data_IF_588518032965
#
_entry.id   IF_588518032965
#
_cell.length_a   1.000
_cell.length_b   1.000
_cell.length_c   1.000
_cell.angle_alpha   90.00
_cell.angle_beta   90.00
_cell.angle_gamma   90.00
#
_symmetry.space_group_name_H-M   'P 1'
#
loop_
_entity.id
_entity.type
_entity.pdbx_description
1 polymer ?
#
# COMPACT_ATOMS: atom_id res chain seq x y z
N UNK A 1 18.50 -20.10 9.17
CA UNK A 1 18.18 -21.68 8.66
C UNK A 1 17.96 -22.38 10.12
N UNK A 2 17.29 -23.37 10.13
CA UNK A 2 17.37 -24.53 11.45
C UNK A 2 18.87 -25.73 11.04
N UNK A 3 18.99 -26.06 11.75
CA UNK A 3 20.11 -27.67 11.76
C UNK A 3 19.40 -28.55 11.32
N UNK A 4 18.34 -28.99 10.99
CA UNK A 4 17.44 -30.10 10.44
C UNK A 4 17.41 -29.67 9.15
N UNK A 5 17.28 -28.25 8.25
CA UNK A 5 17.32 -27.89 6.87
C UNK A 5 19.12 -28.53 6.46
N UNK A 6 20.28 -28.16 7.11
CA UNK A 6 20.98 -28.30 7.18
C UNK A 6 21.98 -29.84 6.89
N UNK A 7 21.41 -30.29 7.86
CA UNK A 7 21.48 -31.69 7.48
C UNK A 7 20.76 -32.56 6.39
N UNK A 8 19.71 -32.16 6.22
CA UNK A 8 19.02 -32.90 4.60
C UNK A 8 19.83 -31.99 4.06
N UNK A 9 20.30 -31.40 3.77
CA UNK A 9 21.10 -30.98 2.24
C UNK A 9 22.58 -32.02 2.61
N UNK A 10 23.38 -31.86 3.77
CA UNK A 10 24.89 -32.46 4.23
C UNK A 10 24.66 -33.93 4.06
N UNK A 11 23.50 -34.48 4.90
CA UNK A 11 23.19 -35.87 5.36
C UNK A 11 23.93 -36.70 3.39
N UNK A 12 23.40 -36.46 2.68
CA UNK A 12 23.50 -37.12 1.74
C UNK A 12 24.80 -37.02 1.33
N UNK A 13 25.41 -36.15 1.50
CA UNK A 13 27.16 -35.58 0.74
C UNK A 13 28.32 -35.92 1.73
N UNK A 14 27.56 -35.91 2.52
CA UNK A 14 29.05 -36.30 3.54
C UNK A 14 29.20 -37.88 4.60
N UNK A 15 27.73 -37.97 4.26
CA UNK A 15 28.01 -39.26 4.48
C UNK A 15 27.59 -40.69 3.19
N UNK A 16 27.97 -39.93 2.53
CA UNK A 16 28.09 -40.96 0.67
C UNK A 16 28.27 -42.44 1.03
N UNK A 17 27.02 -43.25 0.97
CA UNK A 17 26.95 -44.71 0.62
C UNK A 17 27.96 -44.60 -1.48
N UNK A 18 28.64 -45.23 -1.38
CA UNK A 18 29.08 -45.85 -2.76
C UNK A 18 28.40 -46.35 -3.43
N UNK A 19 27.35 -45.47 -4.06
CA UNK A 19 25.90 -45.46 -5.02
C UNK A 19 25.81 -44.30 -5.26
N UNK A 20 25.43 -44.53 -6.99
CA UNK A 20 25.47 -43.00 -7.59
C UNK A 20 24.36 -42.76 -7.59
N UNK A 21 23.41 -42.98 -6.43
CA UNK A 21 21.90 -42.13 -6.23
C UNK A 21 21.75 -41.94 -4.86
N UNK A 22 21.90 -40.75 -4.60
CA UNK A 22 21.23 -39.75 -3.76
C UNK A 22 20.27 -39.55 -3.35
N UNK A 23 20.02 -40.50 -1.92
CA UNK A 23 19.12 -41.13 -1.14
C UNK A 23 19.10 -40.70 0.10
N UNK A 24 17.98 -39.84 0.46
CA UNK A 24 17.80 -39.27 1.62
C UNK A 24 17.59 -40.40 2.69
N UNK A 25 18.41 -40.08 3.86
CA UNK A 25 17.94 -41.34 5.34
C UNK A 25 17.71 -40.29 6.51
N UNK A 26 16.89 -40.29 6.96
CA UNK A 26 16.66 -40.09 8.47
C UNK A 26 17.61 -39.99 9.32
N UNK A 27 17.95 -41.29 9.62
CA UNK A 27 19.03 -41.65 10.35
C UNK A 27 20.16 -40.99 10.15
N UNK A 28 20.79 -40.63 8.69
CA UNK A 28 21.50 -40.26 8.32
C UNK A 28 21.87 -38.40 9.23
N UNK A 29 20.62 -37.75 8.62
CA UNK A 29 20.31 -36.39 9.01
C UNK A 29 20.18 -36.37 10.53
N UNK A 30 19.52 -37.19 11.49
CA UNK A 30 19.72 -37.46 12.89
C UNK A 30 21.17 -37.44 13.39
N UNK A 31 21.89 -38.06 12.70
CA UNK A 31 23.33 -38.37 13.17
C UNK A 31 24.01 -36.93 12.70
N UNK A 32 23.79 -36.46 11.84
CA UNK A 32 24.63 -34.81 11.48
C UNK A 32 23.92 -34.23 12.18
N UNK A 33 22.80 -34.11 12.86
CA UNK A 33 22.02 -33.48 13.74
C UNK A 33 22.58 -33.65 15.09
N UNK A 34 23.09 -34.85 15.53
CA UNK A 34 23.86 -34.77 16.86
C UNK A 34 24.71 -34.46 16.94
N UNK A 35 26.11 -34.63 15.78
CA UNK A 35 27.35 -34.08 14.94
C UNK A 35 27.83 -32.96 15.40
N UNK A 36 26.26 -31.90 14.66
CA UNK A 36 26.16 -30.68 14.94
C UNK A 36 25.96 -30.23 15.98
N UNK A 37 24.91 -30.47 17.02
CA UNK A 37 24.85 -29.93 18.31
C UNK A 37 25.94 -30.59 19.20
N UNK A 38 26.30 -31.70 19.11
CA UNK A 38 26.73 -32.20 20.33
C UNK A 38 28.27 -32.16 20.29
N UNK A 39 29.01 -31.33 18.86
CA UNK A 39 30.37 -31.02 18.40
C UNK A 39 31.24 -30.30 19.87
N UNK A 40 30.66 -30.16 20.23
CA UNK A 40 31.53 -29.10 21.58
C UNK A 40 32.01 -30.46 22.86
N UNK A 41 31.38 -31.57 22.58
CA UNK A 41 31.20 -32.29 23.35
C UNK A 41 31.98 -34.19 23.12
N UNK A 42 31.59 -33.94 21.72
CA UNK A 42 32.21 -35.11 20.91
C UNK A 42 33.70 -34.67 20.17
N UNK A 43 33.98 -33.56 20.23
CA UNK A 43 35.54 -33.34 19.84
C UNK A 43 36.05 -32.43 21.12
N UNK A 44 37.43 -32.85 21.34
CA UNK A 44 38.22 -31.52 22.57
C UNK A 44 38.89 -30.42 21.07
N UNK A 45 37.78 -29.82 21.59
CA UNK A 45 38.24 -28.26 20.71
C UNK A 45 39.30 -27.43 21.70
N UNK A 46 40.41 -26.83 21.01
CA UNK A 46 41.30 -26.44 21.56
C UNK A 46 41.05 -25.11 22.02
N UNK A 47 41.73 -24.01 23.01
CA UNK A 47 41.28 -22.96 23.69
C UNK A 47 41.96 -22.09 22.57
N UNK A 48 42.37 -22.11 21.20
CA UNK A 48 42.59 -20.86 19.98
C UNK A 48 41.89 -21.61 19.03
N UNK A 49 41.26 -22.82 18.91
CA UNK A 49 39.79 -22.82 18.05
C UNK A 49 38.57 -22.52 18.43
N UNK A 50 38.84 -22.40 20.01
CA UNK A 50 37.45 -21.70 19.82
C UNK A 50 37.72 -20.00 20.41
N UNK A 51 38.80 -19.29 20.67
CA UNK A 51 39.22 -18.10 20.21
C UNK A 51 39.03 -17.52 19.07
N UNK A 52 39.13 -17.95 17.72
CA UNK A 52 39.18 -18.06 16.20
C UNK A 52 37.74 -18.29 15.95
N UNK A 53 36.76 -19.02 16.40
CA UNK A 53 35.64 -18.74 16.16
C UNK A 53 34.96 -17.94 16.87
N UNK A 54 34.94 -17.32 17.96
CA UNK A 54 34.60 -16.66 18.56
C UNK A 54 34.78 -15.15 17.98
N UNK A 55 36.50 -15.28 17.55
CA UNK A 55 36.80 -14.15 16.67
C UNK A 55 35.81 -13.60 15.28
N UNK A 56 35.80 -14.63 14.72
CA UNK A 56 34.55 -15.11 13.68
C UNK A 56 33.50 -14.97 14.08
N UNK A 57 32.85 -15.16 14.47
CA UNK A 57 31.61 -14.84 14.97
C UNK A 57 30.97 -13.48 15.25
N UNK A 58 32.09 -12.65 16.33
CA UNK A 58 32.37 -11.19 16.38
C UNK A 58 32.56 -10.70 15.23
N UNK A 59 33.09 -10.90 14.60
CA UNK A 59 33.39 -9.88 12.95
C UNK A 59 31.57 -10.49 12.52
N UNK A 60 31.14 -11.49 12.73
CA UNK A 60 29.64 -11.76 11.59
C UNK A 60 28.82 -11.11 12.18
N UNK A 61 29.03 -10.75 13.41
CA UNK A 61 27.53 -10.26 14.77
C UNK A 61 28.03 -9.08 13.95
N UNK A 62 29.40 -8.28 14.06
CA UNK A 62 29.65 -6.63 13.59
C UNK A 62 29.45 -6.56 12.59
N UNK A 63 29.42 -7.47 11.24
CA UNK A 63 29.21 -7.37 9.94
C UNK A 63 27.81 -7.70 10.04
N UNK A 64 26.65 -7.81 11.09
CA UNK A 64 24.97 -8.01 10.90
C UNK A 64 24.61 -6.91 11.20
N UNK A 65 25.41 -6.13 12.51
CA UNK A 65 24.76 -5.28 12.96
C UNK A 65 25.00 -4.02 12.21
N UNK A 66 26.31 -3.97 11.29
CA UNK A 66 26.35 -3.20 10.38
C UNK A 66 25.96 -3.25 9.38
N UNK A 67 25.22 -4.59 8.87
CA UNK A 67 24.23 -4.43 8.16
C UNK A 67 22.67 -3.81 7.97
N UNK A 68 22.58 -4.03 9.10
CA UNK A 68 21.55 -3.18 9.89
C UNK A 68 21.46 -1.56 9.46
N UNK A 69 22.44 -0.69 9.86
CA UNK A 69 22.91 0.30 9.91
C UNK A 69 23.61 0.83 8.16
N UNK A 70 23.78 0.18 8.23
CA UNK A 70 24.52 0.25 6.04
C UNK A 70 23.03 0.15 5.11
N UNK A 71 22.09 -0.54 5.81
CA UNK A 71 21.40 -0.76 4.58
C UNK A 71 20.84 0.95 4.27
N UNK A 72 20.94 1.70 5.60
CA UNK A 72 20.59 3.10 4.94
C UNK A 72 21.77 3.69 4.28
N UNK A 73 22.98 3.21 4.60
CA UNK A 73 24.53 4.07 4.16
C UNK A 73 24.66 3.39 1.98
N UNK A 74 24.37 2.58 1.71
CA UNK A 74 24.30 1.30 -0.11
C UNK A 74 23.23 1.95 -0.51
N UNK A 75 23.71 2.97 -1.08
CA UNK A 75 22.43 3.25 -2.01
C UNK A 75 22.51 2.00 -2.91
N UNK A 76 20.90 1.27 -2.56
CA UNK A 76 20.60 0.00 -3.25
C UNK A 76 20.06 0.85 -4.79
N UNK A 77 20.88 0.35 -5.91
CA UNK A 77 20.40 0.68 -6.96
C UNK A 77 18.68 0.35 -7.09
N UNK A 78 18.08 1.57 -7.63
CA UNK A 78 16.53 2.00 -7.61
C UNK A 78 15.84 2.68 -6.79
N UNK A 79 16.67 3.56 -5.57
CA UNK A 79 16.00 4.56 -5.16
C UNK A 79 15.85 6.26 -6.02
N UNK A 80 14.70 6.57 -5.76
CA UNK A 80 14.84 7.76 -6.54
C UNK A 80 14.34 8.97 -5.16
N UNK A 81 15.32 10.05 -5.73
CA UNK A 81 14.72 11.22 -4.67
C UNK A 81 13.63 11.77 -5.28
N UNK A 82 12.30 12.56 -4.44
CA UNK A 82 11.45 13.06 -5.15
C UNK A 82 11.06 14.13 -3.64
N UNK A 83 10.32 15.15 -3.75
CA UNK A 83 9.81 16.31 -3.63
C UNK A 83 8.78 15.57 -2.30
N UNK A 84 8.17 15.90 -1.27
CA UNK A 84 7.27 15.57 -0.30
C UNK A 84 6.70 16.56 0.34
N UNK A 85 5.52 17.04 0.60
CA UNK A 85 4.77 17.95 1.27
C UNK A 85 4.19 17.52 2.29
N UNK A 86 4.77 18.24 3.54
CA UNK A 86 4.27 18.30 4.74
C UNK A 86 3.29 19.61 5.46
N UNK A 87 2.32 19.00 5.62
CA UNK A 87 1.01 19.81 6.07
C UNK A 87 0.56 18.96 7.19
N UNK A 88 1.08 19.79 8.34
CA UNK A 88 0.78 19.61 9.94
C UNK A 88 -0.48 20.15 10.08
N UNK A 89 -1.18 21.04 9.49
CA UNK A 89 -2.41 22.00 9.98
C UNK A 89 -3.13 22.55 8.17
N UNK A 90 -4.10 21.08 8.04
CA UNK A 90 -4.60 21.04 6.73
C UNK A 90 -5.68 21.88 6.29
N UNK A 91 -6.13 22.67 7.93
CA UNK A 91 -7.03 23.62 7.89
C UNK A 91 -6.61 25.20 7.39
N UNK A 92 -5.56 25.48 7.93
CA UNK A 92 -4.60 26.74 7.60
C UNK A 92 -4.39 26.78 5.82
N UNK A 93 -4.84 27.13 5.21
CA UNK A 93 -4.71 27.48 3.65
C UNK A 93 -3.57 28.40 3.31
N UNK A 94 -3.92 29.27 4.39
CA UNK A 94 -2.57 30.59 4.49
C UNK A 94 -1.05 30.28 4.88
N UNK A 95 -0.66 29.31 5.26
CA UNK A 95 0.67 28.90 5.39
C UNK A 95 1.13 27.81 4.14
N UNK A 96 2.22 28.24 4.11
CA UNK A 96 3.07 27.79 2.89
C UNK A 96 3.10 26.06 3.60
N UNK A 97 3.59 25.41 2.63
CA UNK A 97 3.70 23.44 2.53
C UNK A 97 4.61 23.62 2.75
N UNK A 98 5.78 22.57 3.83
CA UNK A 98 6.84 22.60 3.89
C UNK A 98 7.20 21.96 3.24
N UNK A 99 8.54 21.70 1.95
CA UNK A 99 8.72 20.88 1.35
C UNK A 99 9.99 20.51 1.29
N UNK A 100 9.95 18.55 1.34
CA UNK A 100 11.63 18.13 1.95
C UNK A 100 11.39 17.10 0.99
N UNK A 101 12.79 16.87 0.42
CA UNK A 101 13.74 15.72 -0.22
C UNK A 101 13.65 14.46 0.16
N UNK A 102 12.93 13.64 -0.11
CA UNK A 102 12.46 12.26 0.53
C UNK A 102 13.13 11.43 -0.53
N UNK A 103 14.33 10.57 0.00
CA UNK A 103 14.72 9.04 -0.84
C UNK A 103 13.76 7.94 -0.70
N UNK A 104 13.33 7.61 -1.72
CA UNK A 104 12.25 6.32 -2.03
C UNK A 104 13.01 5.61 -2.42
N UNK A 105 13.01 4.42 -1.60
CA UNK A 105 13.09 3.00 -2.69
C UNK A 105 12.01 2.04 -2.87
N UNK A 106 12.43 1.03 -3.26
CA UNK A 106 11.46 0.13 -3.85
C UNK A 106 10.53 -0.64 -3.40
N UNK A 107 10.89 -0.33 -1.72
CA UNK A 107 10.33 -1.28 -0.51
C UNK A 107 9.73 -0.57 -0.04
N UNK A 108 9.91 0.70 0.10
CA UNK A 108 9.73 1.87 0.85
C UNK A 108 8.20 2.24 1.76
N UNK A 109 7.42 2.05 2.50
CA UNK A 109 6.06 1.81 2.78
C UNK A 109 6.09 3.40 2.76
N UNK A 110 4.07 3.71 2.49
CA UNK A 110 3.91 4.83 3.41
C UNK A 110 3.83 5.13 4.69
N UNK A 111 3.36 3.86 5.27
CA UNK A 111 4.12 4.01 7.17
C UNK A 111 5.71 4.64 7.54
N UNK A 112 6.81 3.60 6.66
CA UNK A 112 7.71 4.60 6.78
C UNK A 112 8.44 6.03 6.73
N UNK A 113 7.47 6.64 6.07
CA UNK A 113 7.92 7.50 5.34
C UNK A 113 7.19 8.80 6.63
N UNK A 114 5.87 8.03 6.91
CA UNK A 114 5.49 9.15 7.34
C UNK A 114 6.10 8.77 9.47
N UNK A 115 6.91 7.85 9.65
CA UNK A 115 7.49 7.61 10.88
C UNK A 115 8.93 7.89 10.68
N UNK A 116 9.41 8.58 9.34
CA UNK A 116 10.75 9.26 9.14
C UNK A 116 10.10 10.88 9.52
N UNK A 117 9.31 11.68 8.95
CA UNK A 117 8.52 12.87 8.89
C UNK A 117 7.75 13.05 10.16
N UNK A 118 7.49 12.34 11.56
CA UNK A 118 6.77 12.34 12.64
C UNK A 118 7.14 13.61 13.47
N UNK A 119 9.03 13.66 13.46
CA UNK A 119 9.31 14.45 14.24
C UNK A 119 8.97 16.23 13.46
N UNK A 120 9.52 16.09 12.58
CA UNK A 120 9.52 17.14 11.89
C UNK A 120 7.46 17.97 11.63
N UNK A 121 6.76 16.87 11.51
CA UNK A 121 5.51 17.35 11.94
C UNK A 121 4.96 17.71 13.09
N UNK A 122 5.55 17.52 13.77
CA UNK A 122 5.45 17.61 15.58
C UNK A 122 4.24 17.02 16.09
N UNK A 123 3.84 15.02 15.21
CA UNK A 123 2.69 14.83 15.10
C UNK A 123 3.06 12.81 15.68
N UNK A 124 2.71 12.70 16.20
CA UNK A 124 2.65 10.70 16.31
C UNK A 124 2.54 10.19 15.13
N UNK A 125 3.36 9.19 14.25
CA UNK A 125 3.33 8.53 13.54
C UNK A 125 2.01 7.98 13.01
N UNK A 126 1.23 7.66 14.09
CA UNK A 126 0.22 6.61 14.35
C UNK A 126 -1.35 7.84 13.73
N UNK A 127 -0.55 9.65 13.59
CA UNK A 127 -1.48 10.32 13.46
C UNK A 127 -1.52 10.99 12.51
N UNK A 128 -0.44 10.56 11.47
CA UNK A 128 0.27 10.95 9.97
C UNK A 128 -0.35 9.68 8.95
N UNK A 129 -0.66 10.42 7.66
CA UNK A 129 -0.98 9.57 6.86
C UNK A 129 -0.42 10.45 5.61
N UNK A 130 0.14 9.84 4.61
CA UNK A 130 0.64 10.13 3.09
C UNK A 130 -0.33 10.07 2.46
N UNK A 131 -0.82 11.54 1.79
CA UNK A 131 -1.67 11.17 0.47
C UNK A 131 -0.76 11.39 -0.63
N UNK A 132 -1.59 10.81 -1.62
CA UNK A 132 -1.49 11.02 -2.97
C UNK A 132 -2.93 12.26 -3.74
N UNK A 133 -2.34 13.19 -4.16
CA UNK A 133 -2.64 14.40 -4.50
C UNK A 133 -2.46 14.71 -6.06
N UNK A 134 -3.43 14.57 -7.04
CA UNK A 134 -3.45 14.93 -8.70
C UNK A 134 -4.37 15.82 -8.91
N UNK A 135 -3.99 15.72 -10.56
CA UNK A 135 -4.51 16.83 -11.18
C UNK A 135 -4.99 18.36 -10.28
N UNK A 136 -3.96 18.93 -10.17
CA UNK A 136 -3.69 20.39 -9.63
C UNK A 136 -4.50 20.14 -7.99
N UNK A 137 -4.75 19.29 -7.49
CA UNK A 137 -5.67 19.43 -5.95
C UNK A 137 -7.14 19.14 -6.26
N UNK A 138 -7.39 18.74 -7.09
CA UNK A 138 -8.98 17.90 -7.55
C UNK A 138 -9.18 16.64 -6.95
N UNK A 139 -8.33 16.38 -6.87
CA UNK A 139 -8.64 14.62 -6.61
C UNK A 139 -7.17 14.34 -5.63
N UNK A 140 -7.75 14.04 -4.51
CA UNK A 140 -6.57 13.31 -3.36
C UNK A 140 -7.20 11.88 -2.91
N UNK A 141 -6.23 11.25 -2.73
CA UNK A 141 -6.60 10.00 -1.62
C UNK A 141 -5.21 9.55 -0.17
N UNK A 142 -6.19 9.24 0.47
CA UNK A 142 -4.68 8.20 1.59
C UNK A 142 -4.26 7.38 1.12
N UNK A 143 -2.88 6.99 1.37
CA UNK A 143 -2.53 5.71 1.14
C UNK A 143 -2.49 4.79 1.96
N UNK A 144 -2.49 3.41 1.82
CA UNK A 144 -2.69 2.69 3.10
C UNK A 144 -1.23 2.40 3.33
N UNK A 145 -1.16 1.95 4.98
CA UNK A 145 0.09 2.17 5.41
C UNK A 145 1.34 1.09 4.71
N UNK A 146 0.81 0.01 4.14
CA UNK A 146 1.97 -0.97 3.94
C UNK A 146 1.79 -0.90 2.41
N UNK A 147 1.45 0.63 1.69
CA UNK A 147 1.44 1.03 0.01
C UNK A 147 2.75 1.17 -0.16
N UNK A 148 3.16 0.30 -0.58
CA UNK A 148 4.75 0.71 -1.87
C UNK A 148 4.63 2.23 -2.70
N UNK A 149 5.29 3.14 -1.73
CA UNK A 149 5.42 4.52 -2.57
C UNK A 149 5.86 4.68 -3.97
N UNK A 150 6.88 4.05 -3.87
CA UNK A 150 7.55 3.60 -5.39
C UNK A 150 6.34 3.09 -6.58
N UNK A 151 5.75 2.34 -6.24
CA UNK A 151 4.62 1.66 -6.62
C UNK A 151 3.67 3.09 -7.58
N UNK A 152 3.12 3.94 -6.64
CA UNK A 152 2.07 4.96 -6.81
C UNK A 152 3.10 6.09 -7.69
N UNK A 153 4.25 6.27 -7.15
CA UNK A 153 4.92 7.41 -8.46
C UNK A 153 5.76 6.84 -9.84
N UNK A 154 5.41 5.38 -9.49
CA UNK A 154 6.03 4.53 -11.50
C UNK A 154 4.62 4.72 -11.89
N UNK A 155 3.12 4.61 -11.43
CA UNK A 155 2.23 4.86 -11.87
C UNK A 155 2.08 5.43 -12.30
N UNK A 156 2.38 7.09 -12.45
CA UNK A 156 2.39 8.46 -12.48
C UNK A 156 2.85 8.83 -13.81
N UNK A 157 3.85 7.64 -14.48
CA UNK A 157 5.20 7.34 -15.32
C UNK A 157 4.06 6.77 -16.55
N UNK A 158 2.79 6.68 -16.46
CA UNK A 158 2.11 6.13 -17.44
C UNK A 158 0.86 7.40 -17.79
N UNK A 159 0.82 8.16 -17.03
CA UNK A 159 -0.13 9.59 -17.58
C UNK A 159 0.65 10.19 -18.37
N UNK A 160 -0.19 10.80 -19.22
CA UNK A 160 -0.05 11.77 -19.60
C UNK A 160 0.71 12.98 -19.45
N UNK A 161 1.49 13.68 -19.58
CA UNK A 161 2.35 14.95 -19.11
C UNK A 161 1.19 15.76 -18.42
N UNK A 162 0.34 16.23 -19.23
CA UNK A 162 -0.63 17.34 -18.48
C UNK A 162 -1.32 17.03 -17.27
N UNK A 163 -1.49 15.49 -17.08
CA UNK A 163 -2.14 14.81 -15.73
C UNK A 163 -1.30 14.58 -15.09
N UNK A 164 -0.01 14.65 -15.17
CA UNK A 164 1.09 14.11 -13.98
C UNK A 164 1.94 14.85 -13.69
N UNK A 165 2.08 16.24 -14.35
CA UNK A 165 3.06 17.42 -13.79
C UNK A 165 2.96 17.86 -12.61
N UNK A 166 1.84 18.48 -11.85
CA UNK A 166 1.57 18.41 -10.70
C UNK A 166 0.47 17.75 -9.73
N UNK A 167 0.94 16.20 -9.82
CA UNK A 167 0.69 15.06 -8.89
C UNK A 167 2.40 15.63 -8.33
N UNK A 168 1.36 15.35 -6.66
CA UNK A 168 2.78 15.08 -5.54
C UNK A 168 2.19 14.33 -4.30
N UNK A 169 2.82 14.09 -3.68
CA UNK A 169 2.78 13.41 -2.36
C UNK A 169 2.46 14.73 -1.28
N UNK A 170 1.86 14.06 0.02
CA UNK A 170 1.53 14.95 1.23
C UNK A 170 1.19 14.30 2.22
N UNK A 171 2.08 14.69 3.35
CA UNK A 171 1.91 13.99 4.67
C UNK A 171 1.10 15.39 5.58
N UNK A 172 0.04 14.18 6.10
CA UNK A 172 -0.97 15.03 6.76
C UNK A 172 -1.67 14.31 7.85
N UNK A 173 -2.08 14.76 8.64
CA UNK A 173 -2.96 14.16 9.83
C UNK A 173 -4.58 13.42 9.57
N UNK A 174 -4.22 11.86 9.91
CA UNK A 174 -5.27 11.07 9.91
C UNK A 174 -7.07 11.41 10.67
N UNK A 175 -7.21 12.39 9.71
CA UNK A 175 -8.84 12.21 9.88
C UNK A 175 -9.71 11.98 9.02
N UNK A 176 -9.79 11.82 7.65
CA UNK A 176 -10.90 10.56 7.26
C UNK A 176 -10.36 8.89 7.25
N UNK A 177 -9.20 8.39 7.78
CA UNK A 177 -8.98 7.53 7.83
C UNK A 177 -9.39 6.99 9.28
N UNK A 178 -9.92 7.74 10.24
CA UNK A 178 -10.18 7.45 11.79
C UNK A 178 -11.28 7.69 11.51
N UNK A 179 -12.24 8.33 10.53
CA UNK A 179 -13.68 8.31 9.94
C UNK A 179 -14.05 6.94 9.43
N UNK A 180 -13.29 6.65 8.69
CA UNK A 180 -13.60 5.30 7.97
C UNK A 180 -13.53 4.19 9.09
N UNK A 181 -12.31 4.03 9.89
CA UNK A 181 -12.46 3.33 10.53
C UNK A 181 -13.96 3.19 11.86
N UNK A 182 -14.21 4.04 12.20
CA UNK A 182 -15.44 4.43 12.68
C UNK A 182 -16.81 4.15 11.77
N UNK A 183 -16.67 4.33 11.24
CA UNK A 183 -17.57 3.75 9.98
C UNK A 183 -17.57 2.53 9.56
N UNK A 184 -16.57 1.63 9.31
CA UNK A 184 -16.35 0.52 9.11
C UNK A 184 -16.58 -0.39 10.57
N UNK A 185 -16.76 -0.14 11.81
CA UNK A 185 -16.86 -0.87 13.02
C UNK A 185 -18.52 -0.46 13.09
N UNK A 186 -19.00 0.14 12.82
CA UNK A 186 -20.46 0.21 13.10
C UNK A 186 -21.01 -0.40 11.70
N UNK A 187 -20.68 -0.63 10.56
CA UNK A 187 -20.64 -1.18 9.43
C UNK A 187 -21.23 -2.50 9.13
N UNK A 188 -21.30 -3.15 10.18
CA UNK A 188 -21.41 -4.36 10.07
C UNK A 188 -22.51 -4.59 9.37
N UNK A 189 -22.54 -5.22 8.49
CA UNK A 189 -23.73 -5.61 7.33
C UNK A 189 -24.51 -5.38 5.99
N UNK A 190 -24.21 -3.66 6.05
CA UNK A 190 -24.74 -2.93 4.71
C UNK A 190 -23.53 -2.17 4.00
N UNK A 191 -23.52 -3.27 2.73
CA UNK A 191 -23.15 -2.61 1.40
C UNK A 191 -23.87 -1.88 1.20
N UNK A 192 -23.46 -0.76 0.64
CA UNK A 192 -24.04 0.67 0.34
C UNK A 192 -24.67 0.54 -1.22
N UNK A 193 -25.91 0.37 -0.81
CA UNK A 193 -27.11 0.99 -1.90
C UNK A 193 -27.65 1.79 -2.57
N UNK A 194 -27.92 2.85 -2.91
CA UNK A 194 -28.02 3.90 -2.84
C UNK A 194 -28.30 4.92 -4.18
N UNK A 195 -29.58 5.49 -4.72
CA UNK A 195 -29.35 6.51 -5.90
C UNK A 195 -28.77 7.53 -5.68
N UNK A 196 -27.61 7.69 -6.47
CA UNK A 196 -26.33 8.51 -6.65
C UNK A 196 -25.94 9.12 -7.71
N UNK A 197 -25.48 10.26 -8.14
CA UNK A 197 -25.23 11.08 -9.42
C UNK A 197 -23.96 10.11 -9.53
N UNK A 198 -23.83 10.07 -11.41
CA UNK A 198 -23.13 9.11 -11.69
C UNK A 198 -22.61 9.67 -12.94
N UNK A 199 -21.32 9.99 -13.27
CA UNK A 199 -21.01 10.35 -14.77
C UNK A 199 -19.58 9.44 -14.86
N UNK A 200 -20.24 8.52 -16.89
CA UNK A 200 -18.64 8.09 -16.84
C UNK A 200 -17.69 8.92 -17.56
N UNK A 201 -16.24 7.93 -17.44
CA UNK A 201 -15.65 8.85 -18.36
C UNK A 201 -15.47 9.67 -19.57
N UNK A 202 -16.84 9.89 -20.36
CA UNK A 202 -16.94 10.11 -21.57
C UNK A 202 -18.00 11.16 -21.40
N UNK A 203 -18.90 11.34 -20.55
CA UNK A 203 -19.78 12.11 -20.01
C UNK A 203 -19.49 13.28 -19.08
N UNK A 204 -19.78 14.52 -19.31
CA UNK A 204 -19.58 15.90 -18.10
C UNK A 204 -20.68 15.97 -17.65
N UNK A 205 -21.54 15.60 -17.65
CA UNK A 205 -23.01 15.81 -16.85
C UNK A 205 -23.85 14.41 -16.48
N UNK A 206 -24.00 14.91 -14.98
CA UNK A 206 -24.12 13.43 -14.27
C UNK A 206 -25.50 13.05 -14.41
N UNK A 207 -26.02 12.03 -14.24
CA UNK A 207 -27.48 10.74 -13.91
C UNK A 207 -27.61 10.54 -12.73
N UNK A 208 -28.70 10.60 -12.44
CA UNK A 208 -29.36 10.19 -10.65
C UNK A 208 -29.31 8.54 -11.87
N UNK A 209 -28.98 7.69 -10.55
CA UNK A 209 -28.52 5.93 -11.03
C UNK A 209 -28.37 5.37 -10.19
N UNK A 210 -29.37 4.41 -9.51
CA UNK A 210 -28.75 3.25 -8.60
C UNK A 210 -26.97 2.80 -8.86
N UNK A 211 -27.18 2.79 -7.40
CA UNK A 211 -25.49 2.85 -7.27
C UNK A 211 -25.05 1.31 -6.26
N UNK A 212 -24.51 0.54 -6.62
CA UNK A 212 -24.57 -0.60 -5.44
C UNK A 212 -22.73 -1.25 -5.26
N UNK A 213 -22.54 -0.98 -4.06
CA UNK A 213 -21.29 -2.08 -4.13
C UNK A 213 -21.19 -3.46 -4.10
N UNK A 214 -20.88 -4.25 -4.75
CA UNK A 214 -21.06 -6.18 -4.71
C UNK A 214 -20.17 -6.66 -4.75
N UNK A 215 -19.71 -7.37 -4.18
CA UNK A 215 -18.61 -8.53 -4.59
C UNK A 215 -16.85 -7.91 -5.22
N UNK A 216 -16.77 -6.57 -4.44
CA UNK A 216 -15.40 -5.71 -4.59
C UNK A 216 -15.60 -5.35 -6.22
N UNK A 217 -16.80 -4.82 -6.42
CA UNK A 217 -17.31 -4.29 -7.71
C UNK A 217 -18.34 -3.24 -7.48
N UNK A 218 -18.23 -1.88 -8.27
CA UNK A 218 -19.46 -0.61 -7.99
C UNK A 218 -20.44 -1.17 -8.88
N UNK A 219 -21.58 -1.07 -9.14
CA UNK A 219 -22.51 -1.84 -10.08
C UNK A 219 -23.81 -0.54 -10.14
N UNK A 220 -23.43 -0.01 -11.41
CA UNK A 220 -24.13 1.09 -11.76
C UNK A 220 -25.54 1.01 -12.70
N UNK A 221 -26.59 1.16 -12.16
CA UNK A 221 -27.52 0.77 -12.84
C UNK A 221 -28.71 1.78 -13.17
N UNK A 222 -29.63 1.42 -13.90
CA UNK A 222 -30.92 2.39 -14.28
C UNK A 222 -32.01 1.57 -14.53
N UNK A 223 -33.30 1.91 -13.65
CA UNK A 223 -34.10 1.22 -13.81
C UNK A 223 -35.26 1.99 -14.41
N UNK A 224 -35.89 1.14 -15.66
CA UNK A 224 -36.73 1.08 -16.93
C UNK A 224 -38.08 1.79 -16.62
N UNK A 225 -38.90 2.19 -17.24
CA UNK A 225 -40.46 2.29 -17.22
C UNK A 225 -41.10 0.64 -16.71
N UNK A 226 -40.09 -0.48 -17.44
CA UNK A 226 -41.28 -1.47 -16.73
C UNK A 226 -40.80 -2.07 -15.50
N UNK A 227 -39.90 -1.45 -14.60
CA UNK A 227 -39.03 -1.79 -13.25
C UNK A 227 -38.07 -2.94 -13.80
N UNK A 228 -37.57 -3.05 -15.03
CA UNK A 228 -36.34 -3.85 -15.26
C UNK A 228 -35.29 -2.77 -15.08
N UNK A 229 -33.81 -3.40 -14.26
CA UNK A 229 -33.28 -3.00 -14.23
C UNK A 229 -31.57 -3.64 -15.39
N UNK A 230 -31.27 -2.10 -15.71
CA UNK A 230 -30.68 -2.37 -16.95
C UNK A 230 -28.91 -1.99 -16.35
N UNK A 231 -27.90 -3.14 -16.18
CA UNK A 231 -26.75 -2.15 -16.14
C UNK A 231 -25.73 -1.45 -16.83
N UNK A 232 -25.60 -0.25 -16.40
CA UNK A 232 -24.75 0.74 -17.18
C UNK A 232 -23.27 0.90 -17.05
N UNK A 233 -22.86 0.57 -15.86
CA UNK A 233 -21.69 0.48 -15.55
C UNK A 233 -21.38 -1.14 -14.79
N UNK A 234 -19.75 -1.89 -14.57
CA UNK A 234 -19.12 -2.44 -13.26
C UNK A 234 -17.83 -1.58 -12.91
N UNK A 235 -17.27 -1.22 -12.24
CA UNK A 235 -16.33 -0.89 -11.80
C UNK A 235 -15.65 -1.74 -10.72
N UNK A 236 -14.59 -2.07 -11.60
CA UNK A 236 -13.62 -3.32 -10.84
C UNK A 236 -12.79 -2.54 -9.60
N UNK A 237 -12.85 -2.54 -8.44
CA UNK A 237 -12.26 -1.89 -7.39
C UNK A 237 -10.66 -2.17 -7.50
N UNK A 238 -10.44 -3.43 -7.90
CA UNK A 238 -9.22 -4.54 -7.98
C UNK A 238 -8.40 -3.36 -8.86
N UNK A 239 -9.12 -3.44 -10.02
CA UNK A 239 -8.34 -2.74 -11.07
C UNK A 239 -8.78 -1.00 -11.09
N UNK A 240 -8.85 0.05 -10.48
CA UNK A 240 -9.73 0.81 -9.96
C UNK A 240 -9.06 1.25 -8.82
N UNK A 241 -8.83 2.87 -9.04
CA UNK A 241 -8.24 3.30 -7.60
C UNK A 241 -8.55 4.95 -7.66
N UNK A 242 -9.59 4.78 -6.22
CA UNK A 242 -10.53 5.24 -5.99
C UNK A 242 -9.75 6.68 -5.54
N UNK A 243 -10.58 7.93 -6.23
CA UNK A 243 -9.84 9.42 -5.07
C UNK A 243 -11.00 9.74 -4.95
N UNK A 244 -10.70 10.61 -4.00
CA UNK A 244 -11.60 11.84 -3.56
C UNK A 244 -11.63 12.93 -4.26
N UNK A 245 -12.86 13.65 -4.73
CA UNK A 245 -12.91 14.95 -5.63
C UNK A 245 -13.41 15.04 -6.62
N UNK A 246 -13.69 15.44 -7.87
CA UNK A 246 -13.78 15.81 -9.33
C UNK A 246 -13.26 16.44 -10.15
N UNK A 247 -12.41 15.98 -11.18
CA UNK A 247 -11.93 17.03 -12.01
C UNK A 247 -12.53 18.13 -12.38
N UNK A 248 -11.88 19.52 -12.54
CA UNK A 248 -12.74 20.89 -12.89
C UNK A 248 -13.36 21.07 -13.88
N UNK A 249 -13.01 20.25 -15.17
CA UNK A 249 -13.63 20.58 -16.49
C UNK A 249 -14.90 19.35 -16.63
N UNK A 250 -15.59 18.72 -15.15
CA UNK A 250 -16.70 18.47 -14.95
C UNK A 250 -17.68 19.41 -14.14
N UNK A 251 -18.91 19.51 -14.89
CA UNK A 251 -20.09 20.44 -13.54
C UNK A 251 -20.28 19.50 -12.18
N UNK A 252 -19.59 19.65 -11.70
CA UNK A 252 -19.85 19.61 -10.17
C UNK A 252 -20.13 20.67 -9.34
N UNK A 253 -21.69 20.60 -9.05
CA UNK A 253 -22.68 21.31 -8.17
C UNK A 253 -22.58 20.54 -6.67
N UNK A 254 -22.19 19.43 -6.57
CA UNK A 254 -22.27 18.52 -5.37
C UNK A 254 -21.72 18.48 -4.29
N UNK A 255 -21.89 17.81 -2.96
CA UNK A 255 -21.01 18.40 -1.64
C UNK A 255 -19.72 17.70 -2.31
N UNK A 256 -20.18 16.34 -2.30
CA UNK A 256 -18.72 15.12 -2.53
C UNK A 256 -18.45 14.05 -4.22
N UNK A 257 -17.80 14.18 -4.13
CA UNK A 257 -17.50 13.17 -5.60
C UNK A 257 -16.43 11.98 -4.92
N UNK A 258 -16.45 10.84 -5.96
CA UNK A 258 -15.96 9.98 -5.63
C UNK A 258 -15.31 9.41 -7.10
N UNK A 259 -14.20 9.78 -7.27
CA UNK A 259 -13.57 9.91 -8.95
C UNK A 259 -12.65 7.76 -8.85
N UNK A 260 -13.00 7.13 -9.88
CA UNK A 260 -12.69 5.96 -10.55
C UNK A 260 -11.57 6.00 -11.49
N UNK A 261 -10.13 6.00 -11.26
CA UNK A 261 -9.18 5.75 -12.23
C UNK A 261 -8.64 4.61 -12.10
N UNK A 262 -9.21 4.14 -13.51
CA UNK A 262 -8.33 2.65 -13.59
C UNK A 262 -7.03 3.09 -13.83
N UNK A 263 -6.50 1.44 -13.62
CA UNK A 263 -5.20 1.46 -13.35
C UNK A 263 -4.19 0.89 -14.98
N UNK A 264 -5.48 0.40 -15.87
CA UNK A 264 -5.15 0.04 -16.99
C UNK A 264 -4.54 1.31 -18.24
N UNK A 265 -2.63 1.10 -18.68
CA UNK A 265 -2.55 2.00 -19.34
C UNK A 265 -3.58 2.62 -20.43
N UNK A 266 -4.19 1.68 -20.90
CA UNK A 266 -5.11 2.10 -22.17
C UNK A 266 -6.06 3.14 -21.89
N UNK A 267 -6.63 3.35 -20.33
CA UNK A 267 -7.66 4.20 -20.07
C UNK A 267 -7.47 5.47 -19.43
N UNK A 268 -6.00 4.97 -18.76
CA UNK A 268 -5.28 6.41 -18.27
C UNK A 268 -5.48 7.29 -19.66
N UNK A 269 -4.97 6.76 -20.75
CA UNK A 269 -4.98 8.07 -21.71
C UNK A 269 -6.14 7.98 -22.20
N UNK A 270 -6.22 9.31 -22.06
CA UNK A 270 -7.76 10.37 -22.48
C UNK A 270 -7.88 10.07 -24.38
N UNK A 271 -8.94 9.92 -24.80
CA UNK A 271 -9.33 10.40 -25.70
C UNK A 271 -10.24 11.08 -25.92
N UNK A 272 -10.69 11.25 -27.52
CA UNK A 272 -11.24 12.19 -28.28
C UNK A 272 -13.37 11.96 -27.46
N UNK A 273 -13.11 10.31 -27.22
CA UNK A 273 -14.36 9.71 -26.59
C UNK A 273 -14.42 9.66 -25.40
N UNK A 274 -13.44 9.49 -24.33
CA UNK A 274 -13.27 9.55 -23.27
C UNK A 274 -12.80 10.58 -22.76
N UNK A 275 -12.89 11.67 -23.00
CA UNK A 275 -11.85 12.93 -22.73
C UNK A 275 -11.51 13.33 -21.19
N UNK A 276 -12.32 12.36 -19.98
CA UNK A 276 -12.21 12.47 -18.72
C UNK A 276 -11.22 11.60 -17.86
N UNK A 277 -10.91 11.90 -17.05
CA UNK A 277 -9.65 10.58 -16.23
C UNK A 277 -10.18 9.39 -16.06
N UNK A 278 -11.64 9.49 -15.83
CA UNK A 278 -12.53 8.38 -14.88
C UNK A 278 -13.80 8.61 -14.51
N UNK A 279 -14.46 7.53 -14.22
CA UNK A 279 -15.89 7.71 -13.46
C UNK A 279 -16.19 8.07 -12.23
N UNK A 280 -17.18 8.82 -11.84
CA UNK A 280 -17.84 9.53 -11.20
C UNK A 280 -19.15 9.45 -10.44
N UNK A 281 -18.60 8.75 -9.01
CA UNK A 281 -20.13 8.94 -8.28
C UNK A 281 -19.75 10.16 -7.08
N UNK A 282 -21.14 11.19 -7.31
CA UNK A 282 -21.15 11.93 -6.40
C UNK A 282 -22.71 12.14 -5.97
N UNK A 283 -22.87 12.87 -4.91
CA UNK A 283 -23.80 12.72 -3.74
C UNK A 283 -23.90 14.34 -3.09
N UNK A 284 -25.27 14.90 -2.28
CA UNK A 284 -25.26 15.99 -1.58
C UNK A 284 -24.99 15.82 -0.11
N UNK A 285 -24.83 14.56 0.45
CA UNK A 285 -24.99 14.11 1.95
C UNK A 285 -23.63 13.83 2.06
N UNK A 286 -22.96 14.38 2.98
CA UNK A 286 -21.56 14.10 3.68
C UNK A 286 -21.05 12.65 4.22
N UNK A 287 -22.87 12.46 4.88
CA UNK A 287 -22.75 11.09 5.47
C UNK A 287 -22.31 9.51 4.32
N UNK A 288 -23.10 9.90 3.03
CA UNK A 288 -22.83 9.16 1.80
C UNK A 288 -21.72 8.77 1.87
N UNK A 289 -21.17 9.64 1.59
CA UNK A 289 -20.00 9.75 1.19
C UNK A 289 -18.88 9.13 2.39
N UNK A 290 -19.06 9.24 3.15
CA UNK A 290 -18.11 8.63 4.51
C UNK A 290 -18.59 6.91 4.40
N UNK A 291 -19.74 6.78 4.59
CA UNK A 291 -20.46 5.20 4.11
C UNK A 291 -19.39 4.53 2.81
N UNK A 292 -19.74 5.33 1.41
CA UNK A 292 -19.43 4.90 0.26
C UNK A 292 -17.55 4.78 0.49
N UNK A 293 -17.07 5.69 0.82
CA UNK A 293 -15.43 5.55 0.82
C UNK A 293 -14.86 4.62 1.66
N UNK A 294 -15.67 4.58 3.18
CA UNK A 294 -15.15 3.55 3.83
C UNK A 294 -15.79 1.89 3.29
N UNK A 295 -16.47 1.92 3.00
CA UNK A 295 -17.26 0.52 2.23
C UNK A 295 -16.03 -0.22 1.60
N UNK A 296 -15.43 1.21 0.30
CA UNK A 296 -14.16 0.64 -0.66
C UNK A 296 -12.91 0.87 -0.28
N UNK A 297 -12.90 1.48 0.85
CA UNK A 297 -11.64 1.02 1.67
C UNK A 297 -11.36 -0.66 2.28
N UNK A 298 -12.67 -0.89 2.79
CA UNK A 298 -12.48 -1.70 2.91
C UNK A 298 -12.42 -3.02 2.35
N UNK A 299 -13.47 -2.65 1.20
CA UNK A 299 -13.38 -3.86 0.32
C UNK A 299 -11.93 -3.85 -0.04
N UNK A 300 -11.12 -3.08 -0.14
CA UNK A 300 -9.63 -3.46 -0.43
C UNK A 300 -8.48 -3.67 0.20
N UNK A 301 -9.14 -3.31 1.31
CA UNK A 301 -7.97 -3.33 2.21
C UNK A 301 -8.08 -4.61 3.85
N UNK A 302 -9.60 -5.08 3.69
CA UNK A 302 -9.82 -5.79 4.61
C UNK A 302 -9.16 -6.40 6.31
N UNK A 303 -8.41 -7.40 5.84
CA UNK A 303 -7.61 -7.61 7.06
C UNK A 303 -6.45 -6.38 7.55
N UNK A 304 -5.85 -5.74 6.52
CA UNK A 304 -4.92 -4.64 7.18
C UNK A 304 -5.49 -3.32 7.10
N UNK A 305 -6.79 -2.91 6.54
CA UNK A 305 -7.35 -1.42 7.14
C UNK A 305 -7.32 -0.88 8.60
N UNK A 306 -7.51 -1.79 9.56
CA UNK A 306 -6.33 -1.18 10.88
C UNK A 306 -5.36 -1.40 11.06
N UNK A 307 -4.19 -0.16 10.95
CA UNK A 307 -2.87 -0.62 11.41
C UNK A 307 -3.40 -1.44 12.91
N UNK A 308 -2.04 -2.60 13.38
CA UNK A 308 -2.32 -3.63 14.16
C UNK A 308 -1.80 -2.46 15.31
N UNK A 309 -2.81 -2.71 16.56
CA UNK A 309 -2.90 -2.36 17.62
C UNK A 309 -1.54 -2.50 18.72
N UNK A 310 -0.57 -3.34 18.22
CA UNK A 310 0.53 -3.43 18.55
C UNK A 310 1.73 -2.33 18.31
N UNK A 311 1.26 -1.60 17.25
CA UNK A 311 1.46 0.00 16.93
C UNK A 311 1.44 1.23 17.70
N UNK A 312 0.12 1.34 18.44
CA UNK A 312 -0.12 1.68 19.24
C UNK A 312 0.30 1.89 20.58
N UNK A 313 1.00 0.67 21.04
CA UNK A 313 1.60 0.65 22.58
C UNK A 313 3.35 0.61 22.05
N UNK A 314 3.68 2.47 21.87
CA UNK A 314 5.33 2.32 22.41
C UNK A 314 5.84 3.78 22.25
#
# INVERSE_FOLDING_TARGET
MSVQNLTMIWGPTLLAKKSDELIYSQKEADVLSDLVVLYKNLFPCSADEIKREQAMLACLQKYYAAAETLKDAVKQSGDIKIWISLNPNPENKTEEKTQVNATISPTKTAYELCREYSAKMQLPTHQLTLYEVILNDSLERPLHHDTKVFDVILNWSYWPEEDRKHNYLVVRPVEMLCEIQRAVKNLATVTPGKELRFADSRTKTFKTLQCELRDGKIVVSKKDKNDKTTIVREIFLQSSTAYLGCERKRDFPWSWAITFVERTQAQIMRSRDAPFIGHVLAGSEWMDRTIWYSSIWYCLYRETSCRRAEIIIK
#
